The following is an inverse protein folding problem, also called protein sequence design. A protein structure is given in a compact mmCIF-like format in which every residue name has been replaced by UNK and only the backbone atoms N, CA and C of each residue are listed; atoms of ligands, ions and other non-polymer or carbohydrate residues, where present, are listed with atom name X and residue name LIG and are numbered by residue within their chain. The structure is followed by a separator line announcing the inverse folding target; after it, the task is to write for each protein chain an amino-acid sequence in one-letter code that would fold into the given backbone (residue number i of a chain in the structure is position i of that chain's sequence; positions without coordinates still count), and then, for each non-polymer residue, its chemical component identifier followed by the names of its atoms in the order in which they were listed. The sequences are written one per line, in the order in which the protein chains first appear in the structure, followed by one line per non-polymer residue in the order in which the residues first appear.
data_IF_972857101760
#
_entry.id   IF_972857101760
#
_cell.length_a   1.000
_cell.length_b   1.000
_cell.length_c   1.000
_cell.angle_alpha   90.00
_cell.angle_beta   90.00
_cell.angle_gamma   90.00
#
_symmetry.space_group_name_H-M   'P 1'
#
loop_
_entity.id
_entity.type
_entity.pdbx_description
1 polymer ?
#
# COMPACT_ATOMS: atom_id res chain seq x y z
N UNK A 1 2.80 29.11 -15.28
CA UNK A 1 3.40 28.67 -14.18
C UNK A 1 2.33 27.57 -13.67
N UNK A 2 3.05 26.44 -13.57
CA UNK A 2 2.18 24.79 -13.79
C UNK A 2 2.35 25.14 -12.14
N UNK A 3 1.19 24.91 -11.61
CA UNK A 3 1.15 24.73 -9.60
C UNK A 3 1.39 23.13 -10.26
N UNK A 4 2.39 22.36 -9.64
CA UNK A 4 2.29 20.99 -9.04
C UNK A 4 1.77 21.50 -8.30
N UNK A 5 0.63 20.54 -8.02
CA UNK A 5 -0.35 20.60 -7.11
C UNK A 5 0.38 19.87 -5.91
N UNK A 6 0.79 20.85 -5.00
CA UNK A 6 1.37 20.18 -3.48
C UNK A 6 0.86 18.92 -2.79
N UNK A 7 0.52 18.21 -3.06
CA UNK A 7 -0.21 16.92 -2.46
C UNK A 7 0.89 16.29 -1.32
N UNK A 8 2.13 16.86 -1.33
CA UNK A 8 3.30 16.89 -0.92
C UNK A 8 3.05 16.33 1.17
N UNK A 9 1.80 16.25 1.97
CA UNK A 9 1.91 16.14 3.14
C UNK A 9 0.94 15.74 3.15
N UNK A 10 -0.06 14.34 2.50
CA UNK A 10 -0.99 13.48 2.32
C UNK A 10 0.13 12.66 3.25
N UNK A 11 -0.64 12.12 4.56
CA UNK A 11 -0.44 10.63 5.59
C UNK A 11 -1.04 9.40 5.05
N UNK A 12 -0.13 8.57 4.95
CA UNK A 12 -0.88 7.04 4.99
C UNK A 12 -0.25 5.75 5.66
N UNK A 13 -0.70 5.04 5.86
CA UNK A 13 -0.74 4.13 6.20
C UNK A 13 -0.70 2.81 5.66
N UNK A 14 0.34 2.14 5.52
CA UNK A 14 0.54 0.15 4.77
C UNK A 14 0.46 -0.72 5.42
N UNK A 15 -0.67 -1.18 5.58
CA UNK A 15 -0.68 -3.05 6.01
C UNK A 15 -0.73 -4.00 5.33
N UNK A 16 0.34 -5.18 5.70
CA UNK A 16 -0.23 -6.11 5.16
C UNK A 16 -0.71 -7.30 5.93
N UNK A 17 -1.93 -7.72 5.17
CA UNK A 17 -2.60 -8.70 5.51
C UNK A 17 -2.98 -9.93 5.03
N UNK A 18 -3.39 -11.02 5.74
CA UNK A 18 -3.17 -12.28 4.47
C UNK A 18 -4.90 -11.96 3.97
N UNK A 19 -4.87 -12.51 2.90
CA UNK A 19 -6.26 -12.46 1.89
C UNK A 19 -7.27 -13.28 2.13
N UNK A 20 -6.47 -14.74 2.81
CA UNK A 20 -7.93 -15.25 3.69
C UNK A 20 -9.25 -14.45 4.67
N UNK A 21 -8.39 -13.11 5.47
CA UNK A 21 -9.38 -12.79 6.48
C UNK A 21 -10.26 -11.74 5.50
N UNK A 22 -10.23 -11.70 4.38
CA UNK A 22 -11.41 -11.11 3.90
C UNK A 22 -12.84 -11.75 3.22
N UNK A 23 -12.04 -13.19 3.16
CA UNK A 23 -13.34 -13.95 2.57
C UNK A 23 -14.63 -14.13 3.85
N UNK A 24 -14.09 -13.52 5.17
CA UNK A 24 -15.23 -13.45 6.20
C UNK A 24 -16.05 -12.02 5.91
N UNK A 25 -15.96 -11.45 5.04
CA UNK A 25 -16.49 -10.24 5.07
C UNK A 25 -17.48 -9.84 3.67
N UNK A 26 -18.55 -9.16 3.81
CA UNK A 26 -19.25 -8.85 2.34
C UNK A 26 -18.55 -8.19 1.56
N UNK A 27 -17.45 -7.36 2.43
CA UNK A 27 -16.75 -6.16 1.15
C UNK A 27 -15.57 -6.70 0.56
N UNK A 28 -15.69 -7.72 1.30
CA UNK A 28 -14.25 -8.67 0.79
C UNK A 28 -12.93 -8.25 0.43
N UNK A 29 -12.48 -7.44 -0.21
CA UNK A 29 -11.12 -6.63 -0.39
C UNK A 29 -11.14 -5.41 -0.12
N UNK A 30 -12.73 -4.71 -0.35
CA UNK A 30 -13.10 -3.39 -0.06
C UNK A 30 -13.62 -3.10 1.34
N UNK A 31 -13.38 -4.22 2.37
CA UNK A 31 -13.68 -4.24 3.52
C UNK A 31 -12.72 -2.79 4.54
N UNK A 32 -13.60 -1.58 5.22
CA UNK A 32 -12.86 -0.92 6.39
C UNK A 32 -11.19 -1.49 6.52
N UNK A 33 -10.43 -1.08 6.84
CA UNK A 33 -9.44 -1.48 7.36
C UNK A 33 -9.33 -1.62 9.19
N UNK A 34 -10.14 -0.64 9.66
CA UNK A 34 -10.33 -0.47 11.23
C UNK A 34 -10.93 -1.67 11.86
N UNK A 35 -11.91 -2.65 10.48
CA UNK A 35 -12.21 -4.21 10.84
C UNK A 35 -11.47 -5.23 10.84
N UNK A 36 -10.18 -5.21 10.36
CA UNK A 36 -9.21 -6.18 10.62
C UNK A 36 -7.67 -5.75 10.49
N UNK A 37 -8.03 -5.05 11.96
CA UNK A 37 -6.78 -4.43 11.83
C UNK A 37 -5.67 -5.44 13.01
N UNK A 38 -6.11 -6.13 13.92
CA UNK A 38 -5.55 -6.85 14.35
C UNK A 38 -5.17 -8.33 13.45
N UNK A 39 -5.35 -8.19 12.12
CA UNK A 39 -4.55 -8.78 10.92
C UNK A 39 -3.98 -8.67 10.18
N UNK A 40 -3.16 -7.25 10.82
CA UNK A 40 -2.22 -6.66 10.64
C UNK A 40 -0.71 -7.09 10.49
N UNK A 41 0.12 -7.62 9.91
CA UNK A 41 1.30 -8.31 10.68
C UNK A 41 2.67 -6.68 10.34
N UNK A 42 2.25 -5.16 9.78
CA UNK A 42 2.23 -4.10 10.25
C UNK A 42 1.94 -3.18 9.74
N UNK A 43 2.08 -2.09 10.75
CA UNK A 43 0.91 -0.62 10.02
C UNK A 43 2.09 0.07 10.12
N UNK A 44 2.89 0.54 9.03
CA UNK A 44 3.83 1.38 8.48
C UNK A 44 2.68 2.39 8.29
N UNK A 45 3.06 3.49 9.05
CA UNK A 45 2.85 4.98 8.62
C UNK A 45 3.83 5.69 8.13
N UNK A 46 3.79 6.48 6.82
CA UNK A 46 4.30 7.53 6.08
C UNK A 46 3.81 8.88 6.32
N UNK A 47 4.93 9.61 6.44
CA UNK A 47 3.87 11.11 6.77
C UNK A 47 3.80 12.48 5.18
N UNK A 48 4.29 11.35 4.43
CA UNK A 48 4.24 12.13 3.09
C UNK A 48 3.55 11.26 1.72
N UNK A 49 3.42 11.80 0.93
CA UNK A 49 2.70 11.31 -0.72
C UNK A 49 2.01 10.06 -0.88
N UNK A 50 0.91 10.36 0.26
CA UNK A 50 0.56 9.28 0.21
C UNK A 50 -1.06 9.19 -0.27
N UNK A 51 -1.27 9.88 -1.20
CA UNK A 51 -1.97 9.83 -2.59
C UNK A 51 -1.84 8.35 -3.29
N UNK A 52 -3.20 7.98 -4.41
CA UNK A 52 -3.24 6.64 -4.51
C UNK A 52 -2.00 7.33 -6.17
N UNK A 53 -1.70 7.92 -6.71
CA UNK A 53 -0.82 8.12 -7.47
C UNK A 53 0.69 8.41 -7.51
N UNK A 54 0.88 8.62 -6.29
CA UNK A 54 1.97 8.21 -5.29
C UNK A 54 2.40 7.07 -4.73
N UNK A 55 1.51 6.64 -3.93
CA UNK A 55 2.31 5.88 -2.69
C UNK A 55 1.25 4.11 -3.20
N UNK A 56 0.25 4.36 -3.72
CA UNK A 56 -0.29 3.51 -4.84
C UNK A 56 0.52 2.99 -5.82
N UNK A 57 1.32 3.80 -6.44
CA UNK A 57 2.38 3.41 -7.86
C UNK A 57 3.34 2.81 -7.25
N UNK A 58 3.70 2.90 -6.53
CA UNK A 58 5.13 2.57 -5.52
C UNK A 58 4.85 1.42 -4.97
N UNK A 59 3.83 1.08 -4.05
CA UNK A 59 3.37 -0.35 -3.52
C UNK A 59 3.23 -1.13 -4.78
N UNK A 60 2.80 -0.78 -6.08
CA UNK A 60 2.76 -1.78 -7.24
C UNK A 60 4.03 -2.04 -7.50
N UNK A 61 4.93 -0.28 -8.00
CA UNK A 61 6.33 -1.06 -8.82
C UNK A 61 6.98 -1.88 -7.40
N UNK A 62 7.21 -1.22 -6.16
CA UNK A 62 7.40 -2.66 -5.46
C UNK A 62 7.49 -4.03 -5.13
N UNK A 63 5.88 -3.67 -4.90
CA UNK A 63 5.70 -6.02 -5.68
C UNK A 63 6.06 -6.53 -6.65
N UNK A 64 5.95 -5.25 -8.00
CA UNK A 64 7.00 -5.74 -8.84
C UNK A 64 8.31 -6.78 -8.89
N UNK A 65 9.26 -5.02 -8.58
CA UNK A 65 10.16 -5.45 -8.24
C UNK A 65 10.44 -7.03 -7.33
N UNK A 66 9.63 -6.99 -6.34
CA UNK A 66 9.89 -8.23 -4.88
C UNK A 66 9.74 -9.74 -5.90
N UNK A 67 8.71 -9.37 -6.65
CA UNK A 67 8.14 -10.98 -7.46
C UNK A 67 9.30 -10.89 -8.75
N UNK A 68 9.81 -10.11 -9.45
CA UNK A 68 10.66 -10.41 -10.68
C UNK A 68 12.24 -10.27 -10.48
N UNK A 69 12.70 -9.72 -9.51
CA UNK A 69 14.35 -8.84 -9.22
C UNK A 69 14.43 -10.05 -7.87
N UNK A 70 13.90 -9.93 -6.98
CA UNK A 70 14.04 -10.42 -5.56
C UNK A 70 13.96 -12.00 -5.32
N UNK A 71 12.74 -12.60 -6.45
CA UNK A 71 12.36 -13.95 -6.17
C UNK A 71 10.83 -14.03 -5.28
N UNK A 72 10.41 -13.28 -4.57
CA UNK A 72 9.28 -13.41 -3.91
C UNK A 72 7.48 -13.75 -4.75
N UNK A 73 8.01 -15.15 -5.61
CA UNK A 73 6.85 -14.48 -6.06
C UNK A 73 5.71 -15.05 -6.02
N UNK A 74 5.44 -15.89 -4.56
CA UNK A 74 4.09 -16.26 -3.72
C UNK A 74 3.54 -15.28 -2.39
N UNK A 75 4.29 -13.58 -2.25
CA UNK A 75 3.87 -13.39 -1.92
C UNK A 75 3.11 -14.23 -0.03
N UNK A 76 3.65 -14.94 0.20
CA UNK A 76 2.61 -16.42 0.58
C UNK A 76 2.84 -16.12 2.34
N UNK A 77 4.13 -15.55 3.07
CA UNK A 77 4.39 -15.13 4.15
C UNK A 77 3.88 -14.03 4.79
N UNK A 78 2.88 -13.36 5.28
CA UNK A 78 3.07 -11.52 5.75
C UNK A 78 3.89 -11.05 6.57
N UNK A 79 4.91 -11.88 7.36
CA UNK A 79 5.63 -11.51 8.25
C UNK A 79 6.47 -11.11 7.49
N UNK A 80 7.22 -12.22 6.40
CA UNK A 80 8.18 -11.77 5.82
C UNK A 80 7.95 -10.48 4.42
N UNK A 81 6.69 -10.88 3.81
CA UNK A 81 6.28 -9.21 3.27
C UNK A 81 6.44 -8.13 4.17
N UNK A 82 5.55 -7.96 5.27
CA UNK A 82 5.76 -6.87 6.09
C UNK A 82 7.28 -6.81 6.44
N UNK A 83 8.27 -7.49 6.96
CA UNK A 83 9.69 -6.95 7.05
C UNK A 83 10.23 -6.21 5.90
N UNK A 84 10.42 -6.60 4.63
CA UNK A 84 11.19 -5.86 3.41
C UNK A 84 10.32 -4.51 3.15
N UNK A 85 8.61 -4.78 3.43
CA UNK A 85 7.90 -2.95 3.22
C UNK A 85 8.94 -2.43 4.13
N UNK A 86 9.16 -2.89 5.33
CA UNK A 86 9.46 -1.82 6.24
C UNK A 86 11.14 -1.39 5.66
N UNK A 87 11.83 -2.51 5.48
CA UNK A 87 12.99 -1.82 5.02
C UNK A 87 13.01 -1.00 3.88
N UNK A 88 12.15 -1.68 2.87
CA UNK A 88 12.58 -0.72 1.56
C UNK A 88 11.19 0.47 1.14
N UNK A 89 10.87 0.71 2.10
CA UNK A 89 10.20 2.42 2.25
C UNK A 89 11.23 3.37 3.32
N UNK A 90 11.72 2.64 3.75
CA UNK A 90 12.42 3.33 5.28
C UNK A 90 12.87 4.84 4.61
N UNK A 91 12.38 5.59 5.15
CA UNK A 91 13.28 7.30 5.28
C UNK A 91 12.68 7.80 7.04
N UNK A 92 13.14 8.97 7.12
CA UNK A 92 13.37 9.92 8.80
C UNK A 92 12.06 10.00 8.90
N UNK A 93 10.56 10.20 8.16
CA UNK A 93 9.17 10.25 8.60
C UNK A 93 8.81 8.80 8.45
N UNK A 94 9.52 7.91 8.23
CA UNK A 94 8.30 6.49 8.63
C UNK A 94 8.17 6.21 9.94
N UNK A 95 7.21 5.41 10.47
CA UNK A 95 6.98 4.92 12.05
C UNK A 95 6.16 3.91 11.81
N UNK A 96 6.35 2.97 12.76
CA UNK A 96 4.98 2.06 13.22
C UNK A 96 4.56 1.92 14.15
N UNK A 97 3.24 1.38 14.10
CA UNK A 97 2.01 1.75 14.71
C UNK A 97 1.73 0.25 15.35
N UNK A 98 0.71 0.51 16.58
CA UNK A 98 0.18 -0.99 16.94
C UNK A 98 -0.80 -1.12 16.08
N UNK A 99 -1.51 -0.53 15.68
CA UNK A 99 -2.46 -0.20 14.73
C UNK A 99 -2.66 0.77 13.61
N UNK A 100 -3.87 0.32 12.94
CA UNK A 100 -4.33 1.49 12.07
C UNK A 100 -4.63 2.26 12.98
N UNK A 101 -5.94 2.33 13.50
CA UNK A 101 -6.48 3.28 14.83
C UNK A 101 -5.53 4.05 15.56
N UNK A 102 -3.82 3.82 15.84
CA UNK A 102 -3.13 4.58 16.68
C UNK A 102 -2.73 6.02 15.96
N UNK A 103 -3.09 6.63 14.81
CA UNK A 103 -2.47 7.30 13.99
C UNK A 103 -2.98 8.06 13.20
N UNK A 104 -3.86 9.25 13.24
CA UNK A 104 -4.59 10.12 12.16
C UNK A 104 -3.67 10.27 10.95
N UNK A 105 -4.29 9.71 9.73
CA UNK A 105 -3.80 9.68 8.80
C UNK A 105 -4.83 9.60 7.42
N UNK A 106 -4.82 10.10 6.61
CA UNK A 106 -6.01 9.79 5.02
C UNK A 106 -6.27 8.29 4.59
N UNK A 107 -4.94 8.03 3.29
CA UNK A 107 -4.61 7.09 3.14
C UNK A 107 -4.73 5.57 4.05
N UNK A 108 -5.05 4.50 4.04
CA UNK A 108 -5.00 3.42 4.24
C UNK A 108 -4.96 2.30 2.97
N UNK A 109 -3.17 1.75 2.66
CA UNK A 109 -3.03 0.80 2.08
C UNK A 109 -3.28 -0.60 2.61
N UNK A 110 -3.75 -1.43 2.14
CA UNK A 110 -3.71 -3.01 2.15
C UNK A 110 -3.29 -3.84 1.04
N UNK A 111 -1.33 -4.26 1.79
CA UNK A 111 -1.22 -5.40 0.59
C UNK A 111 -1.55 -6.48 1.20
N UNK A 112 -2.70 -7.43 0.08
CA UNK A 112 -3.39 -8.58 0.42
C UNK A 112 -2.32 -9.98 -0.14
N UNK A 113 -1.84 -10.49 1.50
CA UNK A 113 -0.98 -11.80 0.88
C UNK A 113 -1.59 -12.92 1.07
N UNK A 114 -0.71 -14.05 0.47
CA UNK A 114 -0.91 -15.36 0.21
C UNK A 114 -1.41 -15.85 -0.94
N UNK A 115 -1.12 -15.32 -1.68
CA UNK A 115 -0.87 -15.87 -3.49
C UNK A 115 -0.11 -14.73 -4.39
N UNK A 116 0.59 -15.79 -5.74
CA UNK A 116 1.52 -14.57 -6.47
C UNK A 116 0.53 -13.51 -7.20
N UNK A 117 -1.04 -13.73 -7.32
CA UNK A 117 -1.58 -12.16 -7.93
C UNK A 117 -1.64 -11.62 -6.53
N UNK A 118 -1.30 -10.69 -6.54
CA UNK A 118 -1.01 -9.61 -5.17
C UNK A 118 -2.24 -8.65 -5.89
N UNK A 119 -2.91 -8.49 -4.74
CA UNK A 119 -4.64 -7.19 -4.85
C UNK A 119 -3.51 -6.04 -3.54
N UNK A 120 -4.53 -5.01 -3.78
CA UNK A 120 -3.92 -3.72 -3.11
C UNK A 120 -5.23 -3.06 -3.00
N UNK A 121 -5.57 -2.68 -1.89
CA UNK A 121 -6.54 -1.82 -1.34
C UNK A 121 -6.08 -0.45 -1.23
N UNK A 122 -7.09 0.80 -1.50
CA UNK A 122 -6.68 1.74 -1.08
C UNK A 122 -7.93 2.43 -0.44
N UNK A 123 -7.81 2.70 0.91
CA UNK A 123 -9.37 3.16 1.76
C UNK A 123 -9.21 4.46 1.96
N UNK A 124 -9.73 5.74 1.97
CA UNK A 124 -9.89 6.64 2.30
C UNK A 124 -10.76 6.84 3.68
N UNK A 125 -10.07 6.80 4.95
CA UNK A 125 -9.82 7.13 6.45
C UNK A 125 -11.30 8.41 6.53
N UNK A 126 -10.65 9.63 5.95
CA UNK A 126 -11.56 10.83 6.14
C UNK A 126 -12.69 10.76 5.36
N UNK A 127 -12.89 10.24 4.15
CA UNK A 127 -13.97 10.05 3.59
C UNK A 127 -15.26 8.39 3.48
N UNK A 128 -14.20 7.72 4.73
CA UNK A 128 -14.62 6.55 5.07
C UNK A 128 -15.30 5.89 3.61
N UNK A 129 -14.74 5.56 2.77
CA UNK A 129 -15.00 4.82 1.66
C UNK A 129 -13.35 4.24 0.83
N UNK A 130 -13.50 3.22 0.58
CA UNK A 130 -13.06 2.36 -0.80
C UNK A 130 -12.84 3.43 -2.06
N UNK A 131 -11.56 3.69 -1.80
CA UNK A 131 -10.82 4.48 -3.18
C UNK A 131 -10.37 3.54 -4.43
N UNK A 132 -10.33 2.36 -4.31
CA UNK A 132 -10.14 1.61 -4.90
C UNK A 132 -9.18 -0.43 -4.85
N UNK A 133 -10.19 -1.24 -5.17
CA UNK A 133 -9.33 -2.83 -5.12
C UNK A 133 -8.80 -2.73 -6.36
N UNK A 134 -7.16 -3.29 -6.70
CA UNK A 134 -6.91 -4.00 -7.93
C UNK A 134 -5.79 -4.38 -7.58
N UNK A 135 -5.75 -5.51 -8.25
CA UNK A 135 -4.51 -6.28 -9.00
C UNK A 135 -3.33 -4.72 -9.34
N UNK A 136 -2.06 -4.95 -8.77
CA UNK A 136 -0.51 -4.56 -9.37
C UNK A 136 -0.92 -3.92 -10.78
N UNK A 137 -0.89 -4.17 -11.47
CA UNK A 137 -0.73 -4.03 -12.83
C UNK A 137 -1.54 -2.53 -13.47
N UNK A 138 -3.38 -3.16 -13.04
CA UNK A 138 -4.05 -1.96 -13.11
C UNK A 138 -3.94 -0.83 -12.05
N UNK A 139 -3.33 -0.58 -11.05
CA UNK A 139 -2.88 0.31 -10.41
C UNK A 139 -1.82 1.55 -11.06
N UNK A 140 -0.88 0.62 -11.47
CA UNK A 140 -0.21 1.21 -12.17
C UNK A 140 -0.54 1.65 -13.73
N UNK A 141 -1.25 1.17 -14.65
CA UNK A 141 -2.37 1.58 -15.77
C UNK A 141 -3.38 2.74 -15.13
N UNK A 142 -3.94 2.76 -13.64
CA UNK A 142 -4.35 4.06 -13.80
C UNK A 142 -4.35 4.74 -13.36
N UNK A 143 -3.24 5.07 -12.21
CA UNK A 143 -2.67 5.80 -11.10
C UNK A 143 -1.11 6.36 -11.66
N UNK A 144 -0.47 5.64 -12.61
CA UNK A 144 1.09 5.88 -12.95
C UNK A 144 0.86 7.31 -14.35
N UNK A 145 1.20 8.53 -12.89
CA UNK A 145 1.47 9.73 -13.38
C UNK A 145 3.01 9.94 -13.86
N UNK A 146 3.02 10.01 -15.54
CA UNK A 146 4.66 10.19 -16.02
C UNK A 146 5.06 11.48 -15.46
N UNK A 147 4.42 12.64 -15.22
CA UNK A 147 5.26 13.68 -14.90
C UNK A 147 5.63 13.45 -13.18
N UNK A 148 5.44 12.44 -12.76
CA UNK A 148 5.66 12.39 -10.96
C UNK A 148 6.83 11.68 -10.87
N UNK A 149 8.14 11.62 -10.42
CA UNK A 149 9.55 11.33 -10.49
C UNK A 149 9.64 10.23 -9.59
N UNK A 150 9.37 8.69 -9.77
CA UNK A 150 9.20 7.62 -8.54
C UNK A 150 10.76 6.89 -8.16
N UNK A 151 11.25 7.70 -7.07
CA UNK A 151 12.47 7.53 -7.07
C UNK A 151 12.83 6.24 -6.55
N UNK A 152 12.43 5.17 -6.42
CA UNK A 152 12.94 3.95 -5.74
C UNK A 152 12.94 2.69 -6.36
N UNK A 153 12.12 2.41 -7.57
CA UNK A 153 11.50 1.54 -8.20
C UNK A 153 11.36 1.38 -9.17
N UNK A 154 11.86 1.24 -10.85
CA UNK A 154 11.54 1.77 -12.24
C UNK A 154 10.85 0.65 -12.87
N UNK A 155 10.13 0.89 -13.32
CA UNK A 155 8.95 -0.17 -14.25
C UNK A 155 10.36 -1.02 -15.26
N UNK A 156 11.60 -0.80 -15.35
CA UNK A 156 11.98 -0.70 -16.40
C UNK A 156 13.92 -1.32 -15.57
N UNK A 157 14.19 -2.93 -15.20
CA UNK A 157 15.22 -3.13 -15.61
C UNK A 157 14.92 -4.48 -16.51
#
# INVERSE_FOLDING_TARGET
MNLKKLKMSTRNLTMVVPRDISSKYVDGFAINPSEIADNSYVNMYLHHDGYPEWQGVMIAKWVKHMQDDQGFTNFGDPSRIASHLVKDFHYNSQYLYPSVKSIDHQYTYIIWTGKPDVWVSCYDQYEDKNVFVLPIHKIIEKYLDPDMEYNKFSIND
#
